data_IF_264670935841
#
_entry.id   IF_264670935841
#
_cell.length_a   1.000
_cell.length_b   1.000
_cell.length_c   1.000
_cell.angle_alpha   90.00
_cell.angle_beta   90.00
_cell.angle_gamma   90.00
#
_symmetry.space_group_name_H-M   'P 1'
#
loop_
_entity.id
_entity.type
_entity.pdbx_description
1 polymer ?
#
# COMPACT_ATOMS: atom_id res chain seq x y z
N UNK A 1 19.09 -19.06 -10.11
CA UNK A 1 19.25 -18.82 -8.77
C UNK A 1 19.59 -17.56 -8.42
N UNK A 2 19.54 -16.45 -8.61
CA UNK A 2 19.93 -15.39 -7.94
C UNK A 2 19.98 -14.98 -6.72
N UNK A 3 21.33 -15.04 -6.00
CA UNK A 3 22.05 -15.65 -4.68
C UNK A 3 20.89 -14.24 -3.38
N UNK A 4 20.31 -14.86 -2.59
CA UNK A 4 19.47 -14.35 -1.49
C UNK A 4 20.08 -13.21 -1.46
N UNK A 5 21.36 -12.43 -0.89
CA UNK A 5 21.72 -11.29 -0.11
C UNK A 5 21.40 -10.19 -1.67
N UNK A 6 21.95 -10.53 -2.72
CA UNK A 6 22.14 -10.20 -4.07
C UNK A 6 20.37 -9.11 -4.33
N UNK A 7 19.72 -10.28 -4.55
CA UNK A 7 18.09 -10.34 -4.58
C UNK A 7 17.19 -9.50 -3.37
N UNK A 8 17.70 -9.51 -2.03
CA UNK A 8 16.78 -9.08 -1.11
C UNK A 8 17.54 -7.58 -1.23
N UNK A 9 18.77 -7.16 -1.25
CA UNK A 9 19.38 -5.90 -1.19
C UNK A 9 18.90 -5.11 -2.47
N UNK A 10 18.32 -5.73 -3.77
CA UNK A 10 17.80 -5.47 -4.47
C UNK A 10 16.30 -4.86 -4.26
N UNK A 11 15.46 -5.83 -3.40
CA UNK A 11 14.37 -5.46 -3.52
C UNK A 11 14.12 -4.53 -2.44
N UNK A 12 15.31 -4.35 -1.47
CA UNK A 12 14.94 -3.40 -0.43
C UNK A 12 14.79 -2.16 -0.81
N UNK A 13 15.78 -1.58 -1.48
CA UNK A 13 16.39 -0.62 -2.65
C UNK A 13 15.42 0.09 -3.33
N UNK A 14 14.42 -1.04 -4.12
CA UNK A 14 13.34 -0.98 -4.75
C UNK A 14 12.33 -0.80 -4.17
N UNK A 15 12.05 -1.18 -3.28
CA UNK A 15 10.54 -1.15 -2.43
C UNK A 15 11.03 0.44 -1.78
N UNK A 16 12.17 1.00 -0.66
CA UNK A 16 12.40 1.61 0.44
C UNK A 16 12.87 2.99 -0.29
N UNK A 17 13.29 3.30 -1.19
CA UNK A 17 14.03 4.17 -2.03
C UNK A 17 12.67 4.71 -2.58
N UNK A 18 11.90 4.51 -3.37
CA UNK A 18 10.87 5.05 -4.17
C UNK A 18 9.41 5.08 -2.94
N UNK A 19 9.28 4.28 -1.82
CA UNK A 19 8.41 5.05 -0.99
C UNK A 19 8.51 5.97 -0.09
N UNK A 20 9.64 5.79 0.54
CA UNK A 20 10.30 7.42 0.92
C UNK A 20 10.39 8.68 -0.14
N UNK A 21 10.62 8.21 -1.38
CA UNK A 21 10.24 9.62 -2.36
C UNK A 21 8.87 9.88 -2.31
N UNK A 22 8.19 8.80 -2.46
CA UNK A 22 6.78 9.24 -2.51
C UNK A 22 6.13 10.03 -1.43
N UNK A 23 6.40 9.63 -0.24
CA UNK A 23 5.83 10.10 1.10
C UNK A 23 6.61 11.79 1.46
N UNK A 24 7.74 11.91 0.68
CA UNK A 24 8.30 12.98 0.77
C UNK A 24 7.60 14.36 -0.38
N UNK A 25 7.15 13.73 -1.49
CA UNK A 25 6.34 14.59 -2.54
C UNK A 25 5.03 15.03 -1.98
N UNK A 26 4.02 13.97 -1.46
CA UNK A 26 2.87 14.63 -0.31
C UNK A 26 3.19 15.64 0.47
N UNK A 27 3.94 15.31 1.51
CA UNK A 27 4.85 15.99 2.46
C UNK A 27 5.08 17.40 2.34
N UNK A 28 6.39 17.63 1.16
CA UNK A 28 6.33 19.02 0.51
C UNK A 28 5.24 19.54 -0.38
N UNK A 29 4.58 18.47 -1.26
CA UNK A 29 3.22 19.43 -1.82
C UNK A 29 2.62 20.13 -0.83
N UNK A 30 2.36 19.90 0.17
CA UNK A 30 1.23 19.96 1.35
C UNK A 30 1.91 21.58 1.94
N UNK A 31 2.72 21.71 1.43
CA UNK A 31 3.21 23.24 2.11
C UNK A 31 2.50 24.44 0.93
N UNK A 32 1.86 23.77 0.16
CA UNK A 32 1.31 24.82 -0.84
C UNK A 32 -0.28 24.19 -1.46
N UNK A 33 -0.83 22.89 -1.29
CA UNK A 33 -1.57 22.51 -1.71
C UNK A 33 -2.50 21.79 -0.35
N UNK A 34 -3.86 21.95 -0.29
CA UNK A 34 -4.53 22.16 0.97
C UNK A 34 -4.60 19.92 1.05
N UNK A 35 -4.84 19.90 2.61
CA UNK A 35 -4.80 18.20 2.90
C UNK A 35 -6.09 17.66 2.18
N UNK A 36 -6.98 18.65 1.91
CA UNK A 36 -8.05 17.95 1.60
C UNK A 36 -8.00 17.34 0.28
N UNK A 37 -7.29 18.16 -0.83
CA UNK A 37 -6.67 18.07 -2.19
C UNK A 37 -6.04 16.76 -1.60
N UNK A 38 -4.93 16.78 -1.38
CA UNK A 38 -3.49 15.49 -1.03
C UNK A 38 -4.59 14.44 -0.91
N UNK A 39 -5.41 14.52 0.13
CA UNK A 39 -6.41 13.25 0.22
C UNK A 39 -7.30 12.89 -0.80
N UNK A 40 -8.02 13.77 -1.37
CA UNK A 40 -8.28 13.27 -2.93
C UNK A 40 -8.04 12.43 -3.78
N UNK A 41 -6.28 13.24 -3.93
CA UNK A 41 -5.43 12.29 -4.90
C UNK A 41 -5.07 11.30 -3.94
N UNK A 42 -4.98 10.80 -3.02
CA UNK A 42 -4.45 9.45 -2.11
C UNK A 42 -5.76 8.44 -2.52
N UNK A 43 -6.77 9.42 -2.62
CA UNK A 43 -7.96 8.67 -2.62
C UNK A 43 -8.14 7.69 -4.32
N UNK A 44 -8.00 8.45 -5.27
CA UNK A 44 -7.30 8.64 -6.71
C UNK A 44 -6.47 7.43 -6.43
N UNK A 45 -5.33 7.37 -6.40
CA UNK A 45 -4.62 6.46 -6.07
C UNK A 45 -4.83 4.99 -5.60
N UNK A 46 -5.73 5.29 -4.32
CA UNK A 46 -6.57 3.89 -3.84
C UNK A 46 -7.36 3.15 -4.74
N UNK A 47 -8.35 4.39 -5.80
CA UNK A 47 -9.20 3.28 -6.42
C UNK A 47 -8.85 2.45 -7.34
N UNK A 48 -7.48 2.88 -7.68
CA UNK A 48 -6.81 2.00 -8.71
C UNK A 48 -5.79 0.68 -7.95
N UNK A 49 -5.14 1.20 -7.15
CA UNK A 49 -4.61 0.09 -6.13
C UNK A 49 -5.33 -0.96 -5.78
N UNK A 50 -6.91 -0.75 -4.96
CA UNK A 50 -7.24 -1.63 -4.84
C UNK A 50 -8.24 -2.41 -5.62
N UNK A 51 -8.03 -1.92 -7.27
CA UNK A 51 -8.48 -3.11 -8.20
C UNK A 51 -7.14 -3.81 -8.42
N UNK A 52 -5.68 -3.22 -8.86
CA UNK A 52 -4.60 -4.10 -8.63
C UNK A 52 -4.31 -5.51 -7.77
N UNK A 53 -4.49 -4.80 -6.48
CA UNK A 53 -4.42 -5.78 -5.46
C UNK A 53 -5.32 -6.75 -5.78
N UNK A 54 -6.45 -6.49 -5.69
CA UNK A 54 -7.62 -7.65 -5.79
C UNK A 54 -7.62 -8.64 -7.00
N UNK A 55 -7.15 -7.63 -7.75
CA UNK A 55 -6.57 -9.11 -9.34
C UNK A 55 -5.52 -10.02 -8.93
N UNK A 56 -4.23 -9.15 -7.77
CA UNK A 56 -3.45 -10.00 -7.15
C UNK A 56 -3.89 -11.26 -6.17
N UNK A 57 -4.91 -10.86 -5.98
CA UNK A 57 -5.79 -12.08 -5.33
C UNK A 57 -6.75 -12.82 -6.46
N UNK A 58 -6.49 -13.48 -7.08
CA UNK A 58 -7.58 -13.74 -7.87
C UNK A 58 -9.01 -13.58 -8.32
N UNK A 59 -9.54 -12.24 -7.77
CA UNK A 59 -10.72 -11.35 -7.81
C UNK A 59 -11.26 -12.25 -6.83
N UNK A 60 -10.75 -12.70 -5.53
CA UNK A 60 -11.37 -13.86 -4.73
C UNK A 60 -11.79 -14.93 -5.40
N UNK A 61 -11.80 -15.46 -6.67
CA UNK A 61 -11.98 -16.39 -7.35
C UNK A 61 -13.57 -16.43 -7.61
N UNK A 62 -14.03 -14.88 -7.32
CA UNK A 62 -15.57 -14.53 -7.54
C UNK A 62 -16.41 -15.18 -8.73
N UNK A 63 -15.03 -15.31 -9.97
CA UNK A 63 -15.66 -16.31 -11.29
C UNK A 63 -16.26 -17.43 -11.10
N UNK A 64 -15.72 -18.46 -10.06
CA UNK A 64 -16.07 -19.58 -9.88
C UNK A 64 -17.67 -19.60 -9.13
N UNK A 65 -18.31 -18.75 -8.63
CA UNK A 65 -19.17 -18.50 -7.89
C UNK A 65 -19.34 -19.21 -6.70
N UNK A 66 -20.22 -19.99 -6.43
CA UNK A 66 -20.28 -21.38 -4.95
C UNK A 66 -19.23 -22.39 -5.77
N UNK A 67 -18.23 -22.53 -6.37
CA UNK A 67 -17.79 -23.97 -6.82
C UNK A 67 -16.33 -23.60 -6.26
N UNK A 68 -15.47 -22.58 -6.28
CA UNK A 68 -14.17 -21.83 -5.65
C UNK A 68 -13.53 -23.03 -4.96
N UNK A 69 -14.19 -23.58 -3.83
CA UNK A 69 -13.68 -24.95 -2.50
C UNK A 69 -13.18 -24.18 -2.13
N UNK A 70 -12.38 -25.12 -1.61
CA UNK A 70 -11.26 -24.44 0.08
C UNK A 70 -10.33 -22.96 -0.54
N UNK A 71 -9.60 -23.16 -1.61
CA UNK A 71 -9.11 -22.13 -2.20
C UNK A 71 -9.68 -20.65 -2.11
N UNK A 72 -11.23 -20.57 -2.70
CA UNK A 72 -11.31 -19.13 -2.12
C UNK A 72 -12.23 -18.86 -1.15
N UNK A 73 -12.48 -20.04 -0.48
CA UNK A 73 -12.60 -19.57 1.19
C UNK A 73 -11.80 -19.07 1.92
N UNK A 74 -10.80 -19.34 1.64
CA UNK A 74 -9.35 -19.19 2.49
C UNK A 74 -8.90 -17.58 1.92
N UNK A 75 -9.08 -17.27 0.73
CA UNK A 75 -8.86 -16.14 -0.28
C UNK A 75 -9.89 -15.28 0.51
N UNK A 76 -11.13 -15.41 0.54
CA UNK A 76 -11.86 -14.41 1.14
C UNK A 76 -12.06 -14.41 2.23
N UNK A 77 -12.18 -15.61 3.52
CA UNK A 77 -11.53 -15.10 4.94
C UNK A 77 -10.38 -14.45 5.25
N UNK A 78 -9.35 -14.76 4.33
CA UNK A 78 -8.04 -13.56 4.95
C UNK A 78 -8.16 -12.39 3.94
N UNK A 79 -8.95 -12.16 3.29
CA UNK A 79 -9.35 -10.82 3.19
C UNK A 79 -10.81 -9.88 4.27
N UNK A 80 -11.39 -10.61 4.62
CA UNK A 80 -12.13 -10.39 5.81
C UNK A 80 -11.51 -10.28 7.54
N UNK A 81 -10.68 -11.73 7.25
CA UNK A 81 -9.44 -10.90 8.61
C UNK A 81 -8.40 -9.41 8.55
N UNK A 82 -8.30 -9.51 7.17
CA UNK A 82 -7.63 -8.06 6.54
C UNK A 82 -8.44 -7.09 7.24
N UNK A 83 -9.58 -7.03 6.96
CA UNK A 83 -10.58 -5.93 7.31
C UNK A 83 -11.01 -5.82 8.94
N UNK A 84 -11.15 -6.94 9.60
CA UNK A 84 -11.38 -6.74 10.95
C UNK A 84 -10.35 -6.38 11.53
N UNK A 85 -9.07 -7.23 11.13
CA UNK A 85 -7.64 -6.86 11.86
C UNK A 85 -7.66 -5.37 12.41
N UNK A 86 -7.48 -4.55 10.96
CA UNK A 86 -7.31 -3.24 11.69
C UNK A 86 -7.97 -2.51 12.17
N UNK A 87 -9.39 -2.78 12.07
CA UNK A 87 -11.15 -2.29 12.63
C UNK A 87 -10.56 -2.84 13.95
N UNK A 88 -10.04 -3.51 14.29
CA UNK A 88 -9.82 -4.42 15.68
C UNK A 88 -8.85 -3.10 16.46
N UNK A 89 -8.02 -2.62 15.88
CA UNK A 89 -6.64 -2.38 16.25
C UNK A 89 -7.05 -0.62 16.63
N UNK A 90 -7.64 0.19 15.54
CA UNK A 90 -8.12 0.82 15.68
C UNK A 90 -9.41 1.40 16.77
N UNK A 91 -10.28 0.67 16.92
CA UNK A 91 -10.99 0.58 17.99
C UNK A 91 -10.43 0.51 19.50
N UNK A 92 -9.30 -0.44 19.35
CA UNK A 92 -8.67 -0.81 20.76
C UNK A 92 -8.14 0.56 21.03
N UNK A 93 -7.22 1.11 19.94
CA UNK A 93 -6.75 2.42 20.49
C UNK A 93 -7.51 3.81 20.28
N UNK A 94 -8.58 3.47 19.84
CA UNK A 94 -9.62 4.94 19.93
C UNK A 94 -9.55 5.71 19.41
N UNK A 95 -9.21 5.48 17.49
CA UNK A 95 -8.40 6.81 16.48
C UNK A 95 -9.81 6.21 15.76
N UNK A 96 -11.29 5.95 15.60
CA UNK A 96 -12.25 6.22 15.20
C UNK A 96 -12.92 7.50 15.47
N UNK A 97 -12.73 7.48 17.02
CA UNK A 97 -14.05 7.71 17.79
C UNK A 97 -12.96 9.31 18.56
N UNK A 98 -12.26 9.91 17.46
CA UNK A 98 -11.43 11.17 17.74
C UNK A 98 -12.48 12.43 17.45
N UNK A 99 -13.66 12.58 17.70
CA UNK A 99 -14.54 13.47 17.43
C UNK A 99 -13.74 14.52 18.65
N UNK A 100 -13.00 14.28 18.99
CA UNK A 100 -12.61 15.74 19.29
C UNK A 100 -12.06 16.56 18.44
N UNK A 101 -13.24 17.39 17.79
CA UNK A 101 -12.62 19.00 16.96
C UNK A 101 -11.18 19.50 17.90
N UNK A 102 -10.17 19.36 17.19
CA UNK A 102 -9.20 20.08 17.19
C UNK A 102 -7.86 19.51 17.73
N UNK A 103 -7.68 18.44 18.27
CA UNK A 103 -6.91 17.71 18.94
C UNK A 103 -5.85 16.65 18.91
N UNK A 104 -6.44 15.70 17.49
CA UNK A 104 -5.65 14.11 17.44
C UNK A 104 -4.52 15.11 16.31
N UNK A 105 -3.31 15.17 16.94
CA UNK A 105 -2.22 15.13 16.36
C UNK A 105 -1.76 13.93 17.02
N UNK A 106 -1.50 13.00 15.64
CA UNK A 106 -1.14 11.60 16.07
C UNK A 106 -0.22 11.20 14.65
N UNK A 107 0.43 10.58 14.74
CA UNK A 107 1.23 9.75 13.48
C UNK A 107 0.30 8.08 13.95
N UNK A 108 -0.41 7.98 14.93
CA UNK A 108 -0.70 6.63 15.01
C UNK A 108 -1.91 6.03 13.49
N UNK A 109 -2.71 7.32 12.98
CA UNK A 109 -3.21 6.66 11.90
C UNK A 109 -2.03 7.01 10.58
N UNK A 110 -1.55 7.60 10.43
CA UNK A 110 -0.63 7.30 9.46
C UNK A 110 0.29 5.85 9.10
N UNK A 111 0.23 6.04 10.59
CA UNK A 111 1.17 4.66 10.69
C UNK A 111 0.33 3.44 10.22
N UNK A 112 -0.90 3.49 10.85
CA UNK A 112 -1.81 2.20 10.96
C UNK A 112 -1.88 2.13 9.09
N UNK A 113 -2.25 3.48 8.63
CA UNK A 113 -2.06 3.42 6.91
C UNK A 113 -1.36 2.77 6.52
N UNK A 114 -0.07 3.11 6.37
CA UNK A 114 0.57 2.90 5.81
C UNK A 114 1.22 1.38 6.07
N UNK A 115 0.94 0.31 7.00
CA UNK A 115 1.06 -1.03 7.67
C UNK A 115 0.12 -1.63 6.93
N UNK A 116 -1.20 -0.86 6.84
CA UNK A 116 -2.33 -1.55 6.14
C UNK A 116 -2.52 -1.62 4.91
N UNK A 117 -1.86 -0.74 4.03
CA UNK A 117 -1.92 -0.43 2.65
C UNK A 117 -0.14 -1.48 1.98
N UNK A 118 0.85 -1.51 3.11
CA UNK A 118 1.55 -2.23 2.97
C UNK A 118 1.34 -3.76 3.26
N UNK A 119 0.96 -4.48 3.97
CA UNK A 119 0.43 -5.79 3.86
C UNK A 119 0.41 -6.16 2.72
N UNK A 120 -0.04 -5.51 1.60
CA UNK A 120 -0.23 -6.23 -0.01
C UNK A 120 0.86 -6.60 -0.24
N UNK A 121 2.37 -5.69 0.36
CA UNK A 121 3.93 -6.10 -0.11
C UNK A 121 4.03 -7.13 0.15
N UNK A 122 3.40 -7.74 0.92
CA UNK A 122 3.67 -9.32 1.46
C UNK A 122 3.63 -10.18 0.39
N UNK A 123 2.52 -10.20 -0.85
CA UNK A 123 2.22 -11.05 -1.60
C UNK A 123 3.55 -10.77 -2.82
N UNK A 124 3.82 -9.65 -2.86
CA UNK A 124 4.63 -8.53 -4.69
C UNK A 124 6.19 -9.17 -3.84
N UNK A 125 6.56 -9.23 -2.53
CA UNK A 125 7.79 -9.72 -2.00
C UNK A 125 7.52 -11.27 -2.05
N UNK A 126 6.48 -12.23 -1.57
CA UNK A 126 6.94 -13.81 -1.93
C UNK A 126 7.13 -13.87 -2.92
N UNK A 127 6.01 -13.46 -4.31
CA UNK A 127 6.31 -13.22 -5.47
C UNK A 127 7.51 -13.96 -6.35
N UNK A 128 8.16 -12.12 -6.01
CA UNK A 128 9.77 -11.61 -6.20
C UNK A 128 11.04 -13.10 -5.71
N UNK A 129 10.70 -13.35 -4.35
CA UNK A 129 11.79 -13.80 -3.54
C UNK A 129 11.51 -15.31 -4.20
N UNK A 130 10.28 -15.81 -4.11
CA UNK A 130 9.87 -17.24 -5.07
C UNK A 130 11.01 -17.18 -6.30
N UNK A 131 10.07 -16.40 -7.29
CA UNK A 131 10.78 -16.15 -9.16
C UNK A 131 12.45 -15.89 -8.88
N UNK A 132 13.00 -15.30 -7.86
CA UNK A 132 14.64 -15.05 -7.76
C UNK A 132 14.91 -16.19 -7.19
N UNK A 133 14.37 -17.12 -6.27
CA UNK A 133 14.97 -18.54 -6.30
C UNK A 133 15.13 -19.24 -7.47
N UNK A 134 13.99 -19.17 -8.19
CA UNK A 134 13.48 -20.39 -9.67
C UNK A 134 14.43 -20.02 -10.62
N UNK A 135 14.56 -19.11 -10.86
CA UNK A 135 14.93 -18.52 -12.10
C UNK A 135 16.72 -19.26 -12.53
N UNK A 136 16.86 -19.11 -13.65
CA UNK A 136 17.93 -19.72 -14.30
C UNK A 136 18.73 -18.71 -14.28
N UNK A 137 18.33 -17.28 -14.49
CA UNK A 137 18.92 -16.24 -14.67
C UNK A 137 19.63 -15.61 -13.14
N UNK A 138 20.85 -14.83 -14.03
CA UNK A 138 21.66 -14.15 -12.60
C UNK A 138 21.20 -12.42 -12.87
N UNK A 139 20.06 -12.43 -13.92
CA UNK A 139 19.60 -11.09 -13.71
C UNK A 139 18.38 -10.18 -12.84
N UNK A 140 18.55 -9.63 -12.27
CA UNK A 140 17.96 -8.90 -11.29
C UNK A 140 16.33 -8.57 -12.37
N UNK A 141 16.51 -7.76 -12.99
CA UNK A 141 15.78 -7.74 -13.66
C UNK A 141 14.26 -9.19 -14.32
N UNK A 142 14.98 -10.42 -13.83
CA UNK A 142 14.27 -11.05 -14.28
C UNK A 142 13.38 -11.53 -13.37
N UNK A 143 13.89 -11.25 -11.97
CA UNK A 143 13.02 -11.53 -10.71
C UNK A 143 11.77 -10.54 -10.39
N UNK A 144 11.97 -10.10 -11.54
CA UNK A 144 10.97 -8.68 -11.62
C UNK A 144 9.74 -9.02 -12.70
N UNK A 145 10.32 -9.61 -13.45
CA UNK A 145 9.70 -10.23 -14.86
C UNK A 145 9.90 -9.45 -15.55
N UNK A 146 11.22 -9.19 -15.86
CA UNK A 146 11.74 -8.17 -16.73
C UNK A 146 11.77 -6.85 -16.39
N UNK A 147 11.89 -5.59 -17.18
CA UNK A 147 12.56 -4.42 -17.62
C UNK A 147 11.37 -3.60 -17.05
N UNK A 148 9.76 -3.81 -17.77
CA UNK A 148 9.15 -3.24 -17.90
C UNK A 148 8.11 -3.64 -16.46
N UNK A 149 7.94 -4.69 -16.24
CA UNK A 149 7.48 -4.79 -14.75
C UNK A 149 8.25 -4.44 -13.49
N UNK A 150 9.70 -4.53 -13.57
CA UNK A 150 10.97 -3.40 -12.86
C UNK A 150 10.48 -1.91 -12.82
N UNK A 151 10.05 -1.46 -14.02
CA UNK A 151 9.47 -0.31 -14.00
C UNK A 151 8.45 0.12 -13.02
N UNK A 152 7.54 -0.55 -13.73
CA UNK A 152 6.09 -0.70 -13.15
C UNK A 152 5.96 -1.00 -11.44
N UNK A 153 6.66 -1.85 -10.86
CA UNK A 153 6.45 -2.04 -9.24
C UNK A 153 7.95 -0.96 -8.53
N UNK A 154 8.46 0.18 -9.44
CA UNK A 154 9.10 1.21 -8.92
C UNK A 154 8.05 2.47 -8.70
N UNK A 155 7.14 2.60 -9.68
CA UNK A 155 6.57 3.31 -9.86
C UNK A 155 4.77 3.13 -8.69
N UNK A 156 5.02 1.76 -8.78
CA UNK A 156 3.66 1.53 -7.85
C UNK A 156 4.08 1.73 -6.24
N UNK A 157 5.68 1.19 -5.89
CA UNK A 157 6.04 1.39 -4.57
C UNK A 157 6.09 3.30 -4.38
N UNK A 158 6.42 4.17 -5.87
CA UNK A 158 6.30 5.38 -5.21
C UNK A 158 5.07 6.03 -5.11
N UNK A 159 4.00 5.58 -5.54
CA UNK A 159 2.66 6.23 -5.76
C UNK A 159 1.86 5.57 -4.38
N UNK A 160 1.83 4.19 -3.86
CA UNK A 160 1.39 3.58 -3.15
C UNK A 160 1.28 4.13 -1.82
N UNK A 161 2.42 4.47 -0.73
CA UNK A 161 2.46 4.88 0.26
C UNK A 161 2.12 6.68 0.51
N UNK A 162 2.15 7.05 -1.14
CA UNK A 162 1.68 8.53 -0.90
C UNK A 162 -0.14 8.70 -0.24
N UNK A 163 -0.61 7.53 -0.18
CA UNK A 163 -1.99 7.28 0.82
C UNK A 163 -1.55 7.68 2.63
N UNK A 164 -0.17 7.31 2.77
CA UNK A 164 -0.41 7.28 4.01
C UNK A 164 0.32 8.93 4.34
N UNK A 165 0.94 9.46 3.47
CA UNK A 165 1.41 10.67 3.67
C UNK A 165 0.21 11.50 3.36
N UNK A 166 -0.64 11.39 2.85
CA UNK A 166 -2.28 12.10 2.56
C UNK A 166 -2.48 12.24 3.79
N UNK A 167 -2.56 10.75 4.63
CA UNK A 167 -3.07 10.78 5.87
C UNK A 167 -2.32 11.51 6.97
N UNK A 168 -0.50 11.60 7.29
CA UNK A 168 -0.30 11.87 7.99
C UNK A 168 -0.40 13.62 7.64
N UNK A 169 -0.68 14.45 6.56
CA UNK A 169 -0.78 16.12 6.23
C UNK A 169 -2.38 16.21 6.62
N UNK A 170 -3.46 14.99 6.48
CA UNK A 170 -4.82 15.23 7.26
C UNK A 170 -4.50 15.36 8.44
N UNK A 171 -4.04 14.74 9.55
CA UNK A 171 -3.91 13.96 10.65
C UNK A 171 -2.99 14.17 11.63
N UNK A 172 -2.02 15.17 11.68
CA UNK A 172 -0.99 15.26 12.41
C UNK A 172 -0.50 16.90 12.24
N UNK A 173 0.08 17.52 13.07
CA UNK A 173 0.34 19.08 13.18
C UNK A 173 1.41 19.15 12.75
N UNK A 174 2.23 18.79 11.65
CA UNK A 174 3.33 19.02 10.75
C UNK A 174 4.08 19.99 10.82
N UNK A 175 3.66 21.13 11.59
CA UNK A 175 3.98 22.74 11.43
C UNK A 175 4.89 22.56 12.73
N UNK A 176 4.12 21.94 13.58
CA UNK A 176 5.17 21.66 14.69
C UNK A 176 6.26 21.97 14.73
N UNK A 177 6.04 19.99 14.18
CA UNK A 177 7.45 19.38 14.18
C UNK A 177 8.64 19.55 13.69
N UNK A 178 8.65 20.92 12.40
CA UNK A 178 9.75 21.30 11.71
C UNK A 178 10.33 20.12 11.10
N UNK A 179 11.05 20.18 9.85
CA UNK A 179 11.67 19.68 8.88
C UNK A 179 11.95 18.77 9.52
N UNK A 180 13.54 18.89 10.63
CA UNK A 180 13.61 17.14 11.01
C UNK A 180 12.79 16.37 11.61
N UNK A 181 11.27 16.81 12.31
CA UNK A 181 10.69 16.26 12.81
C UNK A 181 9.45 15.03 11.79
N UNK A 182 9.14 16.09 10.62
CA UNK A 182 9.00 15.64 9.61
C UNK A 182 9.16 14.59 8.77
N UNK A 183 10.92 14.93 8.47
CA UNK A 183 11.71 13.38 7.71
C UNK A 183 12.02 12.46 8.77
N UNK A 184 11.50 12.27 9.83
CA UNK A 184 11.65 11.41 10.73
C UNK A 184 10.15 10.61 10.65
N UNK A 185 9.44 11.36 10.65
CA UNK A 185 8.04 10.47 10.58
C UNK A 185 8.46 9.98 9.04
N UNK A 186 8.50 10.22 8.16
CA UNK A 186 8.02 9.81 6.73
C UNK A 186 9.05 8.67 6.63
N UNK A 187 10.52 8.68 7.49
CA UNK A 187 11.33 7.60 7.35
C UNK A 187 10.44 6.25 8.55
N UNK A 188 9.84 6.70 9.20
CA UNK A 188 8.91 5.62 10.22
C UNK A 188 7.69 5.04 9.34
N UNK A 189 7.42 5.99 8.85
CA UNK A 189 6.12 6.06 7.45
C UNK A 189 6.71 4.69 6.83
N UNK A 190 7.79 5.42 5.92
CA UNK A 190 8.55 4.56 5.10
C UNK A 190 9.07 2.94 5.20
N UNK A 191 9.72 2.95 6.45
CA UNK A 191 9.92 1.50 7.32
C UNK A 191 8.98 0.57 7.35
N UNK A 192 7.71 1.19 8.32
CA UNK A 192 6.61 0.34 8.24
C UNK A 192 5.83 0.04 6.84
N UNK A 193 5.76 1.29 5.85
CA UNK A 193 5.36 0.44 4.13
C UNK A 193 6.32 -0.71 3.98
N UNK A 194 7.43 -0.79 4.16
CA UNK A 194 8.12 -1.63 3.79
C UNK A 194 8.54 -2.86 4.44
N UNK A 195 8.11 -2.93 5.59
CA UNK A 195 8.64 -3.98 6.09
C UNK A 195 7.33 -5.41 5.95
N UNK A 196 6.28 -5.54 5.31
CA UNK A 196 5.82 -6.51 5.41
C UNK A 196 6.43 -7.08 3.87
N UNK A 197 6.80 -6.20 2.77
CA UNK A 197 7.80 -6.43 1.71
C UNK A 197 8.74 -7.18 1.89
N UNK A 198 9.37 -7.12 2.95
CA UNK A 198 10.68 -7.71 3.16
C UNK A 198 10.61 -8.90 3.63
N UNK A 199 9.09 -9.38 4.28
CA UNK A 199 9.21 -10.69 5.00
C UNK A 199 8.76 -11.35 4.21
N UNK A 200 8.04 -10.72 2.94
CA UNK A 200 7.21 -11.50 1.71
C UNK A 200 8.62 -11.65 1.03
N UNK A 201 9.33 -11.32 0.74
CA UNK A 201 10.71 -12.15 -0.19
C UNK A 201 11.79 -12.76 0.92
N UNK A 202 11.58 -12.84 1.83
CA UNK A 202 12.72 -13.81 2.76
C UNK A 202 11.60 -15.36 3.00
N UNK A 203 10.18 -15.25 2.75
CA UNK A 203 9.02 -16.33 2.74
C UNK A 203 9.21 -16.70 1.18
N UNK A 204 8.76 -16.01 0.56
CA UNK A 204 9.08 -16.47 -0.92
C UNK A 204 10.54 -17.31 -1.17
N UNK A 205 11.40 -16.49 -1.05
CA UNK A 205 12.62 -16.97 -1.34
C UNK A 205 13.06 -18.02 -0.35
N UNK A 206 12.69 -18.73 0.94
CA UNK A 206 12.88 -19.44 1.73
C UNK A 206 12.18 -20.83 1.47
N UNK A 207 10.74 -20.29 1.61
CA UNK A 207 9.49 -20.86 1.45
C UNK A 207 8.75 -21.22 0.84
N UNK A 208 8.11 -20.61 -0.52
CA UNK A 208 7.60 -20.82 -1.17
C UNK A 208 8.36 -20.79 -2.77
N UNK A 209 9.38 -21.06 -2.75
CA UNK A 209 10.63 -20.84 -3.99
C UNK A 209 11.07 -22.31 -4.18
N UNK A 210 11.85 -23.48 -2.73
CA UNK A 210 12.00 -24.77 -3.14
C UNK A 210 10.52 -24.96 -3.20
N UNK A 211 10.98 -26.37 -3.66
CA UNK A 211 9.42 -27.02 -4.26
C UNK A 211 9.41 -28.37 -3.09
N UNK A 212 9.62 -28.19 -1.81
CA UNK A 212 9.81 -29.13 -1.02
C UNK A 212 9.37 -27.98 0.41
N UNK A 213 8.43 -29.14 1.00
CA UNK A 213 7.66 -29.03 2.58
C UNK A 213 6.62 -28.29 2.50
N UNK A 214 5.98 -28.48 3.66
CA UNK A 214 4.43 -28.34 4.04
C UNK A 214 3.49 -26.91 3.18
N UNK A 215 4.51 -25.77 2.62
CA UNK A 215 4.11 -24.49 2.06
C UNK A 215 4.79 -24.85 0.81
N UNK A 216 5.04 -26.08 0.09
CA UNK A 216 5.17 -26.38 -1.64
C UNK A 216 3.67 -26.11 -1.76
N UNK A 217 3.35 -25.58 -2.68
CA UNK A 217 2.30 -24.93 -3.21
C UNK A 217 1.24 -23.24 -2.60
N UNK A 218 1.43 -22.80 -1.82
CA UNK A 218 1.26 -21.72 -1.03
C UNK A 218 1.28 -20.58 -2.25
N UNK A 219 0.32 -19.87 -2.46
CA UNK A 219 0.18 -18.92 -3.52
C UNK A 219 0.29 -17.43 -2.53
N UNK A 220 1.13 -16.47 -3.50
CA UNK A 220 1.26 -15.28 -3.28
C UNK A 220 -0.43 -14.62 -3.35
N UNK A 221 -1.30 -15.32 -4.10
CA UNK A 221 -2.83 -14.90 -3.88
C UNK A 221 -3.20 -14.55 -2.41
N UNK A 222 -3.04 -15.69 -1.65
CA UNK A 222 -3.27 -15.18 -0.28
C UNK A 222 -2.88 -14.24 0.26
N UNK A 223 -1.82 -13.81 0.80
CA UNK A 223 -1.44 -12.68 0.49
C UNK A 223 -1.67 -11.11 0.10
N UNK A 224 -2.15 -11.57 -1.37
CA UNK A 224 -2.96 -10.13 -2.07
C UNK A 224 -3.84 -10.12 -1.28
N UNK A 225 -4.90 -10.96 -0.94
CA UNK A 225 -6.54 -11.36 -0.61
C UNK A 225 -6.48 -10.46 0.49
N UNK A 226 -5.10 -11.31 2.04
CA UNK A 226 -5.35 -9.97 3.14
C UNK A 226 -4.83 -8.65 2.82
N UNK A 227 -4.09 -8.43 1.87
CA UNK A 227 -3.71 -7.08 1.90
C UNK A 227 -4.66 -6.03 1.40
N UNK A 228 -5.44 -6.92 0.47
CA UNK A 228 -6.55 -5.86 0.01
C UNK A 228 -7.40 -5.98 0.79
N UNK A 229 -7.56 -6.18 1.78
CA UNK A 229 -8.56 -6.35 2.83
C UNK A 229 -8.51 -5.14 3.89
N UNK A 230 -6.87 -5.42 4.13
CA UNK A 230 -6.40 -4.27 5.28
C UNK A 230 -6.38 -3.14 4.49
N UNK A 231 -6.25 -3.17 3.07
CA UNK A 231 -6.23 -1.13 2.71
C UNK A 231 -7.73 -1.02 2.68
N UNK A 232 -8.52 -1.38 2.87
CA UNK A 232 -10.07 -0.67 3.15
C UNK A 232 -9.94 0.03 3.90
N UNK A 233 -9.16 0.35 5.07
CA UNK A 233 -9.04 1.14 5.94
C UNK A 233 -8.56 2.44 5.67
N UNK A 234 -7.31 2.90 4.56
CA UNK A 234 -6.87 3.48 3.78
C UNK A 234 -8.11 4.18 3.60
N UNK A 235 -9.24 3.69 2.78
CA UNK A 235 -10.15 4.65 1.99
C UNK A 235 -10.85 5.10 2.89
N UNK A 236 -11.27 4.55 4.45
CA UNK A 236 -12.13 5.67 5.08
C UNK A 236 -11.31 6.50 5.46
N UNK A 237 -10.06 6.34 6.39
CA UNK A 237 -9.17 7.30 6.04
C UNK A 237 -9.15 8.59 5.50
N UNK A 238 -8.90 8.05 4.21
CA UNK A 238 -8.56 9.17 3.15
C UNK A 238 -9.88 10.06 2.73
N UNK A 239 -11.32 9.15 2.93
CA UNK A 239 -12.70 9.66 2.89
C UNK A 239 -13.00 11.49 3.84
N UNK A 240 -12.44 10.58 4.83
CA UNK A 240 -13.11 12.03 6.28
C UNK A 240 -13.01 13.26 5.99
N UNK A 241 -11.16 13.36 5.48
CA UNK A 241 -10.61 15.12 5.53
C UNK A 241 -11.92 15.46 4.16
N UNK A 242 -12.06 14.66 3.51
CA UNK A 242 -12.76 15.26 1.92
C UNK A 242 -14.13 15.99 2.40
N UNK A 243 -15.05 16.07 3.73
CA UNK A 243 -16.46 16.49 4.04
C UNK A 243 -15.99 16.57 5.69
N UNK A 244 -15.04 17.09 5.73
CA UNK A 244 -14.81 17.94 7.35
C UNK A 244 -15.95 19.36 7.79
N UNK A 245 -16.77 19.35 8.60
CA UNK A 245 -17.64 19.84 8.87
C UNK A 245 -17.36 21.60 9.39
N UNK A 246 -16.12 21.60 8.96
CA UNK A 246 -15.70 23.09 9.65
C UNK A 246 -15.46 24.28 8.51
N UNK A 247 -15.00 23.48 7.04
CA UNK A 247 -14.78 24.06 5.86
C UNK A 247 -16.16 24.29 5.36
N UNK A 248 -16.68 25.94 4.58
CA UNK A 248 -17.74 25.77 3.76
C UNK A 248 -16.73 25.14 2.61
N UNK A 249 -17.89 24.48 1.57
CA UNK A 249 -18.05 23.38 0.73
C UNK A 249 -18.85 24.41 -0.14
N UNK A 250 -18.23 24.55 -1.41
CA UNK A 250 -18.95 24.92 -2.27
C UNK A 250 -18.99 24.36 -3.88
N UNK A 251 -19.90 24.76 -4.60
CA UNK A 251 -20.51 23.95 -5.79
C UNK A 251 -19.02 23.68 -6.55
N UNK A 252 -18.12 24.96 -6.64
CA UNK A 252 -16.51 25.00 -7.49
C UNK A 252 -15.79 24.10 -7.02
N UNK A 253 -15.76 23.08 -5.02
CA UNK A 253 -15.22 22.74 -4.58
C UNK A 253 -15.59 20.77 -5.24
N UNK A 254 -16.91 20.62 -5.58
CA UNK A 254 -16.84 19.48 -6.34
C UNK A 254 -15.93 19.26 -7.43
N UNK A 255 -15.76 19.93 -8.36
CA UNK A 255 -14.64 20.15 -9.93
C UNK A 255 -12.96 20.17 -8.73
N UNK A 256 -12.84 20.41 -8.10
CA UNK A 256 -11.20 20.97 -7.25
C UNK A 256 -11.56 19.52 -6.53
N UNK A 257 -12.29 18.41 -5.66
CA UNK A 257 -11.59 17.05 -5.29
C UNK A 257 -11.56 16.30 -6.67
N UNK A 258 -12.77 16.04 -7.34
CA UNK A 258 -12.60 15.22 -8.62
C UNK A 258 -11.96 15.22 -10.02
N UNK A 259 -10.77 16.35 -9.67
CA UNK A 259 -9.27 16.53 -10.35
C UNK A 259 -8.57 15.91 -10.05
N UNK A 260 -8.70 15.95 -8.51
CA UNK A 260 -7.13 15.66 -8.04
C UNK A 260 -7.74 13.88 -7.94
N UNK A 261 -8.88 13.14 -7.36
CA UNK A 261 -9.05 11.79 -7.20
C UNK A 261 -8.74 11.58 -9.12
N UNK A 262 -8.88 11.90 -10.32
CA UNK A 262 -8.53 11.81 -11.12
C UNK A 262 -7.14 11.61 -11.64
N UNK A 263 -6.20 12.88 -11.32
CA UNK A 263 -4.97 12.82 -11.21
C UNK A 263 -4.28 11.50 -10.69
N UNK A 264 -4.81 11.34 -9.23
CA UNK A 264 -4.20 10.08 -8.45
C UNK A 264 -4.55 9.13 -9.14
N UNK A 265 -5.25 8.43 -9.46
CA UNK A 265 -5.74 7.29 -10.39
C UNK A 265 -4.94 7.10 -11.48
N UNK A 266 -4.89 8.29 -12.19
CA UNK A 266 -4.19 8.47 -13.58
C UNK A 266 -2.82 8.01 -13.96
N UNK A 267 -2.22 8.77 -12.49
CA UNK A 267 -1.26 8.62 -12.02
C UNK A 267 -0.52 7.02 -11.90
N UNK A 268 -1.12 6.30 -11.30
CA UNK A 268 -1.22 4.85 -10.72
C UNK A 268 -1.43 3.66 -11.93
N UNK A 269 -2.45 4.38 -12.31
CA UNK A 269 -2.97 3.70 -13.59
C UNK A 269 -1.89 3.50 -14.71
N UNK A 270 -1.07 4.89 -14.94
CA UNK A 270 -0.05 4.84 -15.57
C UNK A 270 1.52 3.73 -15.25
N UNK A 271 1.53 4.48 -13.95
CA UNK A 271 2.35 3.03 -13.32
C UNK A 271 2.32 1.49 -13.85
N UNK A 272 0.73 1.32 -14.06
CA UNK A 272 0.31 -0.53 -14.25
C UNK A 272 0.05 -0.39 -15.58
N UNK A 273 0.48 0.09 -16.43
CA UNK A 273 0.46 0.30 -18.28
C UNK A 273 1.79 -0.70 -18.37
N UNK A 274 2.82 -0.31 -17.44
CA UNK A 274 4.11 -1.03 -17.51
C UNK A 274 4.20 -2.69 -16.94
N UNK A 275 3.08 -3.30 -16.88
CA UNK A 275 2.46 -4.25 -16.24
C UNK A 275 2.65 -5.53 -17.61
N UNK A 276 3.23 -4.77 -18.89
CA UNK A 276 3.03 -5.53 -20.24
C UNK A 276 4.35 -5.73 -20.74
#
# INVERSE_FOLDING_TARGET
MIEFAVGFFAWLASTWIPAFVGLLVIVWASQIVKSRYLTAFALGIFLWFFVDTIQGSALLDVNAGFTGGAAQVAAVGLFIVGVLSVFWIDRRRGLFSSESTTATVSVAIPLLVAGAIGIHGLGEGAAFGATAYSTSSTSLLDAFGGVSAGVAYLLHKGLEPMMAAACYCAYTNRTASGIKGQLKDVFLLSLVFVLPSLIGAVVGYFIMGPATGFLAGFDATYFFALGTGTSIYAALRLSRPLFRSGETVTSEDSIRIVAPILLGFLAIYFAALFHL
#
